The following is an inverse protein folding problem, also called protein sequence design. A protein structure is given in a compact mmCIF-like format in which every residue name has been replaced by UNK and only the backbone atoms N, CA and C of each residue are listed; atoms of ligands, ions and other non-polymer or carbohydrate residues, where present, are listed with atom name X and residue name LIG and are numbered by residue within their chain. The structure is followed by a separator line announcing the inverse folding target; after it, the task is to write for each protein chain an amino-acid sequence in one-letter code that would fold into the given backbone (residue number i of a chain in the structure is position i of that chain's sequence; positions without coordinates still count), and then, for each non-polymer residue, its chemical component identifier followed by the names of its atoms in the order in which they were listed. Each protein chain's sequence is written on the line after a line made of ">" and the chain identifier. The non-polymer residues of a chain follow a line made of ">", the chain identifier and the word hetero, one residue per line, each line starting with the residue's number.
data_IF_855717219319
#
_entry.id   IF_855717219319
#
_cell.length_a   1.000
_cell.length_b   1.000
_cell.length_c   1.000
_cell.angle_alpha   90.00
_cell.angle_beta   90.00
_cell.angle_gamma   90.00
#
_symmetry.space_group_name_H-M   'P 1'
#
loop_
_entity.id
_entity.type
_entity.pdbx_description
1 polymer ?
#
# COMPACT_ATOMS: atom_id res chain seq x y z
N UNK A 1 -7.22 -28.13 12.98
CA UNK A 1 -7.81 -28.44 14.14
C UNK A 1 -7.48 -29.33 14.70
N UNK A 2 -8.71 -30.12 14.64
CA UNK A 2 -8.43 -31.61 15.44
C UNK A 2 -7.24 -32.59 15.33
N UNK A 3 -5.92 -31.96 14.61
CA UNK A 3 -4.85 -32.75 14.96
C UNK A 3 -4.09 -31.86 15.71
N UNK A 4 -3.83 -30.72 15.65
CA UNK A 4 -3.03 -29.79 16.06
C UNK A 4 -3.60 -28.91 17.51
N UNK A 5 -5.13 -28.51 17.03
CA UNK A 5 -5.33 -28.08 18.38
C UNK A 5 -5.81 -26.34 17.69
N UNK A 6 -7.11 -25.29 18.30
CA UNK A 6 -7.12 -24.20 17.84
C UNK A 6 -6.14 -23.52 17.60
N UNK A 7 -5.10 -23.56 19.42
CA UNK A 7 -3.99 -22.51 19.59
C UNK A 7 -3.23 -22.71 19.14
N UNK A 8 -2.81 -23.59 18.23
CA UNK A 8 -1.49 -24.35 17.97
C UNK A 8 -0.94 -23.08 16.25
N UNK A 9 0.34 -22.79 17.24
CA UNK A 9 0.60 -22.20 15.72
C UNK A 9 0.53 -21.96 14.33
N UNK A 10 0.84 -23.36 13.82
CA UNK A 10 0.58 -23.30 12.48
C UNK A 10 -1.42 -23.17 11.43
N UNK A 11 -2.11 -23.21 13.45
CA UNK A 11 -3.21 -23.06 12.78
C UNK A 11 -3.61 -21.70 12.96
N UNK A 12 -3.00 -20.82 13.88
CA UNK A 12 -2.91 -19.56 14.10
C UNK A 12 -2.82 -18.25 12.96
N UNK A 13 -1.57 -19.24 12.32
CA UNK A 13 -0.97 -18.65 10.80
C UNK A 13 -2.09 -19.26 9.59
N UNK A 14 -2.70 -19.98 9.76
CA UNK A 14 -3.66 -20.22 8.44
C UNK A 14 -4.63 -19.50 8.76
N UNK A 15 -5.07 -19.14 10.08
CA UNK A 15 -6.30 -18.05 10.33
C UNK A 15 -5.70 -16.94 10.25
N UNK A 16 -4.84 -16.75 10.14
CA UNK A 16 -3.89 -15.11 9.93
C UNK A 16 -4.44 -15.22 8.65
N UNK A 17 -3.70 -16.30 7.83
CA UNK A 17 -3.83 -16.28 6.11
C UNK A 17 -5.18 -16.14 5.64
N UNK A 18 -5.99 -16.82 6.35
CA UNK A 18 -7.42 -16.34 5.50
C UNK A 18 -7.97 -15.01 6.05
N UNK A 19 -7.64 -14.41 6.76
CA UNK A 19 -8.03 -12.42 7.23
C UNK A 19 -7.49 -12.10 5.49
N UNK A 20 -5.92 -12.20 5.55
CA UNK A 20 -5.82 -11.69 4.31
C UNK A 20 -6.08 -12.24 2.87
N UNK A 21 -6.65 -12.82 3.04
CA UNK A 21 -7.61 -14.08 1.57
C UNK A 21 -9.05 -12.67 1.60
N UNK A 22 -9.61 -12.94 2.95
CA UNK A 22 -10.67 -12.17 3.49
C UNK A 22 -10.47 -10.42 2.91
N UNK A 23 -9.44 -10.05 2.98
CA UNK A 23 -9.23 -8.78 2.84
C UNK A 23 -9.19 -8.34 1.23
N UNK A 24 -8.59 -9.52 0.52
CA UNK A 24 -8.26 -9.55 -0.59
C UNK A 24 -9.81 -9.62 -1.90
N UNK A 25 -11.00 -10.45 -1.25
CA UNK A 25 -11.53 -10.45 -1.17
C UNK A 25 -13.15 -9.69 -1.05
N UNK A 26 -12.44 -8.41 -0.40
CA UNK A 26 -13.79 -7.11 0.05
C UNK A 26 -14.35 -7.68 1.09
N UNK A 27 -14.05 -9.15 2.21
CA UNK A 27 -14.96 -9.58 2.74
C UNK A 27 -14.27 -9.17 4.31
N UNK A 28 -14.48 -7.79 4.67
CA UNK A 28 -13.73 -7.13 5.79
C UNK A 28 -14.53 -7.45 7.26
N UNK A 29 -15.70 -8.06 7.11
CA UNK A 29 -16.05 -8.69 8.18
C UNK A 29 -15.50 -9.78 8.97
N UNK A 30 -15.46 -10.88 7.86
CA UNK A 30 -15.06 -11.89 8.40
C UNK A 30 -13.23 -12.00 8.16
N UNK A 31 -12.66 -11.05 7.25
CA UNK A 31 -11.31 -11.09 7.36
C UNK A 31 -11.15 -10.48 8.87
N UNK A 32 -12.06 -9.34 9.99
CA UNK A 32 -11.89 -9.07 10.63
C UNK A 32 -11.91 -9.85 12.22
N UNK A 33 -13.12 -10.80 12.33
CA UNK A 33 -13.27 -12.35 12.41
C UNK A 33 -11.94 -13.26 12.89
N UNK A 34 -11.42 -13.52 11.65
CA UNK A 34 -9.68 -14.04 11.45
C UNK A 34 -8.62 -13.28 11.97
N UNK A 35 -8.39 -12.03 12.16
CA UNK A 35 -7.79 -11.43 12.35
C UNK A 35 -8.03 -11.24 13.90
N UNK A 36 -9.08 -11.20 14.88
CA UNK A 36 -9.42 -10.82 16.13
C UNK A 36 -8.80 -12.54 16.98
N UNK A 37 -9.11 -13.68 16.35
CA UNK A 37 -9.03 -14.81 16.64
C UNK A 37 -7.37 -15.37 16.11
N UNK A 38 -7.19 -15.02 15.41
CA UNK A 38 -5.45 -14.89 15.25
C UNK A 38 -4.57 -14.18 16.53
N UNK A 39 -5.12 -13.24 16.56
CA UNK A 39 -4.33 -12.34 17.48
C UNK A 39 -4.80 -13.32 18.89
N UNK A 40 -5.91 -13.44 19.48
CA UNK A 40 -6.02 -13.68 20.66
C UNK A 40 -5.42 -15.32 21.04
N UNK A 41 -5.11 -15.50 19.92
CA UNK A 41 -4.64 -16.84 19.49
C UNK A 41 -2.88 -16.75 20.18
N UNK A 42 -2.26 -16.07 19.33
CA UNK A 42 -0.60 -15.68 19.25
C UNK A 42 -0.60 -14.94 20.81
N UNK A 43 -1.07 -13.97 21.20
CA UNK A 43 -0.84 -13.82 22.36
C UNK A 43 -0.65 -14.38 23.59
N UNK A 44 -1.93 -15.83 23.36
CA UNK A 44 -1.40 -16.34 24.28
C UNK A 44 -0.72 -17.65 24.46
N UNK A 45 -0.37 -17.66 23.19
CA UNK A 45 0.77 -18.64 22.43
C UNK A 45 2.13 -18.01 22.93
N UNK A 46 2.34 -17.12 22.09
CA UNK A 46 3.47 -16.25 22.01
C UNK A 46 4.27 -15.27 22.38
N UNK A 47 2.89 -14.51 23.10
CA UNK A 47 3.04 -13.39 24.08
C UNK A 47 2.78 -12.22 22.75
N UNK A 48 2.88 -10.82 23.80
CA UNK A 48 2.55 -9.45 22.52
C UNK A 48 3.45 -9.12 21.72
N UNK A 49 4.69 -9.35 22.04
CA UNK A 49 5.65 -8.91 21.61
C UNK A 49 6.21 -9.95 20.17
N UNK A 50 5.80 -11.13 20.00
CA UNK A 50 6.04 -11.93 18.69
C UNK A 50 6.22 -11.36 17.87
N UNK A 51 6.92 -11.66 16.72
CA UNK A 51 6.70 -10.95 15.65
C UNK A 51 5.94 -11.81 14.64
N UNK A 52 5.23 -12.51 14.87
CA UNK A 52 3.63 -13.21 14.26
C UNK A 52 2.22 -12.79 14.85
N UNK A 53 2.53 -12.10 16.13
CA UNK A 53 1.61 -11.53 16.57
C UNK A 53 1.46 -9.78 16.66
N UNK A 54 2.67 -9.35 15.81
CA UNK A 54 3.11 -7.70 15.61
C UNK A 54 2.10 -7.76 14.25
N UNK A 55 2.47 -8.75 13.33
CA UNK A 55 2.11 -9.17 12.37
C UNK A 55 0.55 -8.80 11.99
N UNK A 56 0.36 -9.64 12.66
CA UNK A 56 -1.30 -9.82 13.00
C UNK A 56 -1.84 -8.59 13.24
N UNK A 57 -1.25 -7.46 14.34
CA UNK A 57 -1.62 -6.28 14.51
C UNK A 57 -1.39 -5.98 13.52
N UNK A 58 -0.33 -5.81 12.86
CA UNK A 58 -0.70 -4.81 11.92
C UNK A 58 -1.23 -4.57 10.50
N UNK A 59 -1.29 -6.30 9.89
CA UNK A 59 -2.40 -6.68 9.27
C UNK A 59 -4.12 -6.22 9.81
N UNK A 60 -4.45 -6.15 10.72
CA UNK A 60 -5.06 -5.33 11.70
C UNK A 60 -5.47 -3.79 11.13
N UNK A 61 -4.27 -2.96 11.27
CA UNK A 61 -3.90 -1.68 11.12
C UNK A 61 -4.51 -1.68 9.69
N UNK A 62 -3.98 -2.23 8.73
CA UNK A 62 -4.53 -2.31 6.90
C UNK A 62 -5.50 -2.60 6.88
N UNK A 63 -6.93 -3.56 7.71
CA UNK A 63 -8.08 -3.96 7.35
C UNK A 63 -8.72 -2.68 8.02
N UNK A 64 -8.40 -2.12 8.64
CA UNK A 64 -9.03 -0.98 9.46
C UNK A 64 -9.29 0.63 8.82
N UNK A 65 -7.90 0.28 7.93
CA UNK A 65 -7.80 1.30 7.13
C UNK A 65 -8.94 1.46 5.97
N UNK A 66 -8.98 -0.24 5.57
CA UNK A 66 -9.69 -0.63 4.21
C UNK A 66 -11.34 -0.42 4.91
N UNK A 67 -11.38 -0.68 6.02
CA UNK A 67 -12.79 -0.11 6.72
C UNK A 67 -13.11 1.17 6.98
N UNK A 68 -12.70 2.21 6.87
CA UNK A 68 -12.29 3.98 7.10
C UNK A 68 -12.34 4.27 8.31
N UNK A 69 -12.38 2.76 9.51
CA UNK A 69 -11.65 3.28 10.64
C UNK A 69 -10.76 3.76 11.19
N UNK A 70 -9.98 4.84 11.07
CA UNK A 70 -8.57 5.31 11.02
C UNK A 70 -8.11 5.80 11.99
N UNK A 71 -9.27 5.74 13.44
CA UNK A 71 -8.43 5.72 14.68
C UNK A 71 -7.80 4.37 15.32
N UNK A 72 -8.61 3.19 14.75
CA UNK A 72 -8.05 1.97 15.31
C UNK A 72 -7.14 1.69 14.30
N UNK A 73 -7.13 2.00 12.88
CA UNK A 73 -5.71 1.88 12.32
C UNK A 73 -4.91 2.27 12.44
N UNK A 74 -4.67 3.57 13.66
CA UNK A 74 -3.72 4.26 14.25
C UNK A 74 -2.84 3.66 15.25
N UNK A 75 -4.41 2.85 16.29
CA UNK A 75 -3.70 2.23 17.38
C UNK A 75 -3.32 1.00 17.02
N UNK A 76 -3.81 0.20 16.05
CA UNK A 76 -3.10 -0.99 15.81
C UNK A 76 -1.53 -1.01 15.27
N UNK A 77 -1.24 0.61 14.37
CA UNK A 77 0.42 0.24 13.70
C UNK A 77 0.69 1.07 14.85
N UNK A 78 0.61 2.00 15.58
CA UNK A 78 1.10 2.61 16.90
C UNK A 78 2.12 1.46 17.93
N UNK A 79 1.28 0.10 18.10
CA UNK A 79 0.94 -1.07 18.60
C UNK A 79 1.85 -1.76 18.54
N UNK A 80 1.83 -1.99 16.74
CA UNK A 80 3.17 -3.09 15.81
C UNK A 80 4.13 -2.30 15.75
N UNK A 81 4.40 -0.89 15.88
CA UNK A 81 5.78 -0.04 15.65
C UNK A 81 6.00 -0.62 17.45
N UNK A 82 5.69 -0.21 18.12
CA UNK A 82 6.52 -0.21 19.52
C UNK A 82 7.32 -1.27 19.69
N UNK A 83 6.38 -2.25 19.19
CA UNK A 83 6.66 -3.86 19.33
C UNK A 83 8.01 -4.44 18.90
N UNK A 84 7.67 -3.93 17.31
CA UNK A 84 9.03 -4.48 16.01
C UNK A 84 10.07 -3.46 16.50
N UNK A 85 9.92 -2.15 17.15
CA UNK A 85 10.96 -1.48 17.22
C UNK A 85 11.87 -1.95 18.40
N UNK A 86 11.19 -2.83 19.63
CA UNK A 86 11.58 -3.48 20.86
C UNK A 86 11.96 -5.05 19.85
N UNK A 87 11.76 -5.84 19.29
CA UNK A 87 12.15 -7.36 18.88
C UNK A 87 13.38 -6.79 17.65
N UNK A 88 13.23 -6.14 16.78
CA UNK A 88 13.72 -5.77 15.47
C UNK A 88 14.72 -5.04 15.60
N UNK A 89 14.42 -3.51 16.09
CA UNK A 89 15.35 -2.44 15.75
C UNK A 89 14.47 -1.70 14.88
N UNK A 90 14.63 -0.31 15.11
CA UNK A 90 14.39 0.80 14.32
C UNK A 90 14.25 0.60 12.54
N UNK A 91 15.87 -0.08 12.32
CA UNK A 91 16.16 -0.27 10.66
C UNK A 91 15.64 -1.25 10.09
N UNK A 92 14.84 -2.56 11.03
CA UNK A 92 13.92 -3.83 10.62
C UNK A 92 13.16 -3.35 9.74
N UNK A 93 13.08 -3.95 8.21
CA UNK A 93 11.95 -4.07 7.27
C UNK A 93 10.66 -3.86 7.79
N UNK A 94 9.96 -4.99 8.57
CA UNK A 94 8.91 -4.87 9.76
C UNK A 94 8.47 -3.78 10.16
N UNK A 95 9.54 -3.14 11.09
CA UNK A 95 9.17 -1.79 11.74
C UNK A 95 9.51 -0.55 10.37
N UNK A 96 9.72 -0.89 9.72
CA UNK A 96 9.92 0.22 8.53
C UNK A 96 8.69 0.36 7.82
N UNK A 97 8.07 -1.05 7.48
CA UNK A 97 7.07 -0.68 6.90
C UNK A 97 5.54 -0.90 7.52
N UNK A 98 5.57 -0.73 8.74
CA UNK A 98 5.10 -0.11 9.66
C UNK A 98 4.79 1.54 9.90
N UNK A 99 5.63 1.69 9.78
CA UNK A 99 6.48 3.38 9.49
C UNK A 99 5.62 3.75 8.45
N UNK A 100 6.20 3.06 6.88
CA UNK A 100 5.42 3.80 5.85
C UNK A 100 4.23 3.14 5.65
N UNK A 101 3.07 2.97 6.48
CA UNK A 101 2.03 2.62 6.53
C UNK A 101 1.31 3.40 7.63
N UNK A 102 1.77 3.92 8.35
CA UNK A 102 1.22 4.93 9.21
C UNK A 102 1.23 6.25 8.62
N UNK A 103 2.34 5.96 7.52
CA UNK A 103 2.27 7.75 6.94
C UNK A 103 1.53 7.46 5.53
N UNK A 104 0.99 6.63 5.30
CA UNK A 104 -0.27 6.50 4.28
C UNK A 104 -1.52 6.63 5.32
N UNK A 105 -1.64 6.31 6.04
CA UNK A 105 -2.68 6.77 7.10
C UNK A 105 -2.82 8.28 7.85
N UNK A 106 -1.65 8.57 7.29
CA UNK A 106 -1.81 10.46 8.13
C UNK A 106 -2.29 11.17 6.85
N UNK A 107 -1.80 10.98 5.83
CA UNK A 107 -2.37 11.22 4.42
C UNK A 107 -4.13 10.88 4.02
N UNK A 108 -4.34 9.86 4.71
CA UNK A 108 -5.77 9.25 4.32
C UNK A 108 -6.53 10.69 5.91
N UNK A 109 -5.89 10.47 7.24
CA UNK A 109 -6.52 11.66 8.04
C UNK A 109 -6.03 13.45 7.61
N UNK A 110 -5.28 13.28 6.89
CA UNK A 110 -5.21 14.70 6.14
C UNK A 110 -4.17 15.20 7.19
N UNK A 111 -3.70 14.66 7.71
CA UNK A 111 -2.18 15.10 8.48
C UNK A 111 -0.69 14.97 7.71
N UNK A 112 -0.78 15.79 7.10
CA UNK A 112 -0.03 15.65 5.81
C UNK A 112 1.48 16.04 6.16
N UNK A 113 1.71 16.72 7.07
CA UNK A 113 3.02 17.30 7.15
C UNK A 113 3.86 16.12 8.43
N UNK A 114 2.66 15.30 9.60
CA UNK A 114 3.61 13.97 10.11
C UNK A 114 3.14 13.10 9.14
N UNK A 115 2.91 12.99 7.83
CA UNK A 115 2.88 11.86 6.83
C UNK A 115 4.32 12.04 6.36
N UNK A 116 4.86 13.52 5.78
CA UNK A 116 6.26 13.64 5.31
C UNK A 116 7.09 13.74 5.87
N UNK A 117 7.21 13.75 7.21
CA UNK A 117 8.08 13.20 8.01
C UNK A 117 8.31 11.78 8.45
N UNK A 118 7.05 10.99 8.74
CA UNK A 118 7.01 9.69 8.81
C UNK A 118 7.33 8.63 7.61
N UNK A 119 7.07 9.40 6.19
CA UNK A 119 7.25 8.72 5.26
C UNK A 119 8.75 8.82 4.66
N UNK A 120 9.68 10.21 5.22
CA UNK A 120 10.69 10.28 5.18
C UNK A 120 11.67 9.17 5.34
N UNK A 121 11.17 9.39 7.14
CA UNK A 121 11.85 8.10 7.96
C UNK A 121 12.15 6.51 7.32
N UNK A 122 10.58 5.91 6.52
CA UNK A 122 10.53 4.98 6.03
C UNK A 122 11.50 5.07 5.09
N UNK A 123 11.78 5.69 4.43
CA UNK A 123 12.30 5.96 2.99
C UNK A 123 13.79 5.64 3.14
N UNK A 124 14.32 7.00 4.20
CA UNK A 124 15.67 6.59 4.38
C UNK A 124 16.05 5.29 4.74
N UNK A 125 15.38 4.60 5.80
CA UNK A 125 15.68 3.29 6.39
C UNK A 125 15.73 1.85 5.62
N UNK A 126 14.88 2.24 4.35
CA UNK A 126 14.65 1.24 3.73
C UNK A 126 15.77 1.01 2.55
N UNK A 127 15.78 2.61 1.82
CA UNK A 127 17.12 2.92 1.14
C UNK A 127 18.61 2.14 1.58
N UNK A 128 18.82 2.45 3.12
CA UNK A 128 19.58 2.05 3.70
C UNK A 128 19.62 0.68 3.87
N UNK A 129 18.50 -0.33 3.97
CA UNK A 129 18.37 -1.47 4.33
C UNK A 129 18.26 -2.64 3.38
N UNK A 130 17.55 -2.29 2.15
CA UNK A 130 17.41 -2.90 1.07
C UNK A 130 17.94 -2.03 -0.28
N UNK A 131 18.39 -1.08 -0.34
CA UNK A 131 18.75 -0.04 -1.29
C UNK A 131 17.79 0.97 -2.25
N UNK A 132 17.94 1.58 -2.84
CA UNK A 132 16.94 2.64 -3.86
C UNK A 132 16.06 1.81 -4.99
N UNK A 133 16.32 0.44 -5.29
CA UNK A 133 15.56 0.11 -5.85
C UNK A 133 14.58 -0.90 -5.71
N UNK A 134 14.71 -1.29 -4.79
CA UNK A 134 13.93 -2.48 -3.63
C UNK A 134 12.15 -2.01 -3.90
N UNK A 135 11.83 -2.62 -3.70
CA UNK A 135 10.15 -2.43 -4.17
C UNK A 135 9.79 -2.17 -2.97
N UNK A 136 9.85 -2.36 -1.76
CA UNK A 136 9.74 -1.35 -0.36
C UNK A 136 10.15 -0.43 -0.42
N UNK A 137 10.78 0.27 -0.89
CA UNK A 137 11.76 1.74 -1.16
C UNK A 137 11.15 2.30 -2.02
N UNK A 138 10.60 1.37 -3.07
CA UNK A 138 9.75 2.68 -4.31
C UNK A 138 8.41 2.54 -3.95
N UNK A 139 8.13 1.65 -3.12
CA UNK A 139 6.43 1.50 -2.59
C UNK A 139 5.95 3.23 -1.48
N UNK A 140 7.35 3.30 -0.97
CA UNK A 140 7.33 4.34 -0.24
C UNK A 140 7.55 5.76 -0.83
N UNK A 141 8.34 5.63 -1.66
CA UNK A 141 8.72 6.98 -3.02
C UNK A 141 7.21 7.04 -3.51
N UNK A 142 6.68 6.10 -3.84
CA UNK A 142 5.12 5.86 -4.59
C UNK A 142 4.28 6.77 -3.58
N UNK A 143 4.41 6.26 -2.58
CA UNK A 143 3.77 7.28 -1.28
C UNK A 143 3.57 8.43 -0.95
N UNK A 144 5.08 8.90 -0.99
CA UNK A 144 5.65 10.24 -0.64
C UNK A 144 5.03 11.13 -1.95
N UNK A 145 4.94 10.23 -3.18
CA UNK A 145 4.35 10.98 -4.35
C UNK A 145 2.85 11.36 -4.16
N UNK A 146 2.07 10.54 -3.74
CA UNK A 146 0.99 10.67 -3.34
C UNK A 146 0.56 12.12 -2.41
N UNK A 147 1.39 11.85 -1.09
CA UNK A 147 1.51 12.67 0.15
C UNK A 147 1.73 14.39 -0.63
N UNK A 148 2.37 14.19 -1.63
CA UNK A 148 3.02 15.45 -2.15
C UNK A 148 1.49 16.39 -3.61
N UNK A 149 0.98 15.41 -4.13
CA UNK A 149 -0.43 15.53 -4.72
C UNK A 149 -1.28 16.19 -3.59
N UNK A 150 -1.62 15.45 -2.39
CA UNK A 150 -2.30 15.98 -1.85
C UNK A 150 -1.70 17.28 -0.78
N UNK A 151 -0.45 17.45 -0.91
CA UNK A 151 -0.26 18.98 -0.71
C UNK A 151 -0.24 19.59 -1.53
N UNK A 152 -0.11 19.62 -2.95
CA UNK A 152 -0.22 20.38 -4.00
C UNK A 152 0.82 20.81 -4.75
N UNK A 153 2.02 19.83 -3.68
CA UNK A 153 3.43 19.76 -4.78
C UNK A 153 3.52 19.02 -5.80
N UNK A 154 2.75 19.36 -6.74
CA UNK A 154 2.66 18.52 -8.17
C UNK A 154 3.83 18.34 -8.92
N UNK A 155 4.98 19.36 -8.66
CA UNK A 155 6.06 19.15 -9.01
C UNK A 155 7.15 18.01 -8.22
N UNK A 156 7.21 18.22 -6.99
CA UNK A 156 7.90 16.81 -6.05
C UNK A 156 6.98 15.69 -6.22
N UNK A 157 5.84 15.39 -6.56
CA UNK A 157 4.87 14.64 -7.03
C UNK A 157 5.53 14.00 -7.93
N UNK A 158 5.81 14.57 -8.89
CA UNK A 158 6.62 14.38 -10.35
C UNK A 158 7.43 13.17 -10.92
N UNK A 159 8.75 14.21 -9.61
CA UNK A 159 9.60 13.72 -9.17
C UNK A 159 9.62 12.15 -8.39
N UNK A 160 8.71 12.42 -7.68
CA UNK A 160 8.72 10.84 -6.65
C UNK A 160 7.81 9.72 -7.49
N UNK A 161 6.78 10.07 -8.71
CA UNK A 161 6.20 9.14 -9.31
C UNK A 161 7.58 8.48 -10.39
N UNK A 162 8.19 9.40 -10.87
CA UNK A 162 9.14 8.84 -12.40
C UNK A 162 10.12 8.19 -11.72
N UNK A 163 10.54 8.68 -10.35
CA UNK A 163 11.48 7.95 -9.20
C UNK A 163 11.11 6.34 -9.26
N UNK A 164 9.49 6.13 -8.95
CA UNK A 164 9.22 4.83 -8.29
C UNK A 164 9.07 4.12 -9.72
N UNK A 165 8.44 4.91 -10.58
CA UNK A 165 8.45 4.33 -11.89
C UNK A 165 9.36 3.56 -12.81
N UNK A 166 10.60 4.06 -12.48
CA UNK A 166 11.93 3.74 -12.83
C UNK A 166 12.42 2.58 -12.38
N UNK A 167 12.39 2.42 -11.16
CA UNK A 167 12.55 1.65 -10.11
C UNK A 167 12.01 0.08 -10.47
N UNK A 168 10.44 0.37 -10.62
CA UNK A 168 9.64 -1.09 -10.62
C UNK A 168 9.43 -1.46 -12.02
N UNK A 169 10.24 -0.63 -13.34
CA UNK A 169 10.30 -1.34 -14.30
C UNK A 169 11.72 -1.91 -14.50
N UNK A 170 12.71 -1.64 -13.77
CA UNK A 170 13.86 -2.28 -13.64
C UNK A 170 14.29 -3.39 -12.63
N UNK A 171 13.12 -3.48 -11.71
CA UNK A 171 12.75 -5.05 -10.74
C UNK A 171 11.63 -5.49 -11.01
N UNK A 172 10.35 -5.21 -11.29
CA UNK A 172 9.86 -6.27 -11.90
C UNK A 172 9.25 -6.15 -13.02
N UNK A 173 9.81 -5.25 -14.21
CA UNK A 173 9.14 -4.84 -15.78
C UNK A 173 8.06 -4.33 -15.87
N UNK A 174 7.98 -4.00 -17.16
CA UNK A 174 6.75 -2.74 -17.47
C UNK A 174 5.35 -3.11 -16.82
N UNK A 175 4.73 -4.46 -17.19
CA UNK A 175 3.49 -5.03 -17.27
C UNK A 175 2.95 -5.54 -15.41
N UNK A 176 3.76 -5.91 -14.65
CA UNK A 176 3.30 -5.88 -13.27
C UNK A 176 2.57 -4.67 -12.92
N UNK A 177 1.45 -5.13 -11.77
CA UNK A 177 0.39 -4.20 -10.98
C UNK A 177 1.04 -3.23 -10.36
N UNK A 178 2.29 -3.24 -9.73
CA UNK A 178 2.80 -2.04 -9.07
C UNK A 178 3.77 -0.79 -9.97
N UNK A 179 4.42 -1.54 -11.03
CA UNK A 179 4.31 -0.58 -11.84
C UNK A 179 3.11 -0.12 -13.01
N UNK A 180 2.05 -0.36 -13.11
CA UNK A 180 0.64 -0.25 -13.61
C UNK A 180 0.49 0.93 -12.77
N UNK A 181 0.02 0.57 -11.88
CA UNK A 181 -0.03 1.47 -10.30
C UNK A 181 0.84 2.92 -10.81
N UNK A 182 2.18 2.85 -10.63
CA UNK A 182 3.23 4.19 -10.57
C UNK A 182 2.44 5.02 -11.81
N UNK A 183 2.45 3.79 -12.68
CA UNK A 183 2.04 4.50 -14.05
C UNK A 183 0.61 5.76 -14.03
N UNK A 184 -0.66 4.95 -13.43
CA UNK A 184 -1.76 5.44 -12.99
C UNK A 184 -1.59 6.78 -12.38
N UNK A 185 -0.32 6.56 -11.28
CA UNK A 185 -0.40 7.75 -11.03
C UNK A 185 0.19 9.26 -11.29
N UNK A 186 1.49 9.03 -11.98
CA UNK A 186 1.47 9.92 -13.09
C UNK A 186 0.41 10.45 -13.87
N UNK A 187 -0.37 9.58 -14.51
CA UNK A 187 -1.77 9.76 -15.41
C UNK A 187 -2.38 10.65 -15.10
N UNK A 188 -2.86 10.72 -13.45
CA UNK A 188 -3.65 11.15 -12.52
C UNK A 188 -3.05 12.51 -12.37
N UNK A 189 -1.91 12.91 -11.91
CA UNK A 189 -0.56 13.69 -11.79
C UNK A 189 -0.62 15.01 -13.05
N UNK A 190 -0.29 13.71 -14.09
CA UNK A 190 -0.41 14.75 -15.61
C UNK A 190 -1.88 15.50 -15.83
N UNK A 191 -3.11 14.67 -15.56
CA UNK A 191 -4.23 15.59 -15.90
C UNK A 191 -4.69 16.96 -14.79
N UNK A 192 -4.54 16.33 -13.77
CA UNK A 192 -3.91 17.52 -12.64
C UNK A 192 -3.37 18.69 -12.93
N UNK A 193 -1.95 18.96 -13.80
CA UNK A 193 -1.43 19.65 -14.24
C UNK A 193 -1.93 20.29 -15.54
N UNK A 194 -3.02 19.82 -15.94
CA UNK A 194 -3.51 20.15 -17.78
C UNK A 194 -2.93 19.56 -18.71
N UNK A 195 -2.15 18.79 -18.43
CA UNK A 195 -0.96 18.24 -19.08
C UNK A 195 -1.44 16.77 -20.08
N UNK A 196 -2.76 17.15 -20.42
CA UNK A 196 -3.13 16.05 -21.14
C UNK A 196 -3.24 14.88 -22.31
N UNK A 197 -1.85 15.42 -23.07
CA UNK A 197 -1.40 14.44 -23.83
C UNK A 197 -0.68 13.46 -23.01
N UNK A 198 0.03 14.09 -22.15
CA UNK A 198 1.13 12.86 -20.92
C UNK A 198 0.11 11.88 -20.02
N UNK A 199 -1.09 12.33 -20.04
CA UNK A 199 -1.81 12.08 -19.11
C UNK A 199 -2.77 10.76 -20.01
N UNK A 200 -2.94 11.30 -21.45
CA UNK A 200 -3.34 10.14 -22.40
C UNK A 200 -2.54 8.98 -22.39
N UNK A 201 -1.44 9.05 -22.77
CA UNK A 201 -0.05 8.49 -22.77
C UNK A 201 -0.12 7.77 -21.84
N UNK A 202 -0.04 7.83 -20.62
CA UNK A 202 -0.08 7.21 -19.69
C UNK A 202 -1.61 6.51 -19.09
N UNK A 203 -2.79 6.78 -19.63
CA UNK A 203 -3.81 5.51 -19.34
C UNK A 203 -3.97 5.15 -20.14
N UNK A 204 -3.16 4.99 -21.58
CA UNK A 204 -3.52 4.38 -22.77
C UNK A 204 -2.51 2.79 -22.11
N UNK A 205 -1.15 3.00 -21.80
CA UNK A 205 -0.02 2.29 -21.26
C UNK A 205 -0.88 1.70 -19.96
N UNK A 206 -1.04 2.15 -18.77
CA UNK A 206 -2.37 1.44 -18.01
C UNK A 206 -3.48 0.32 -18.69
N UNK A 207 -4.31 1.33 -19.14
CA UNK A 207 -5.23 0.04 -20.10
C UNK A 207 -4.80 -1.25 -20.19
N UNK A 208 -3.42 -0.92 -21.72
CA UNK A 208 -3.05 -2.29 -22.48
C UNK A 208 -2.12 -3.16 -21.73
N UNK A 209 -1.74 -2.66 -20.35
CA UNK A 209 -1.04 -3.81 -18.70
C UNK A 209 -2.13 -4.55 -18.50
N UNK A 210 -3.29 -3.73 -17.90
CA UNK A 210 -4.31 -4.42 -17.24
C UNK A 210 -5.26 -5.12 -18.27
N UNK A 211 -5.38 -4.82 -19.60
CA UNK A 211 -6.02 -5.82 -20.55
C UNK A 211 -5.45 -6.97 -20.69
N UNK A 212 -3.97 -6.73 -20.84
CA UNK A 212 -3.41 -8.17 -21.18
C UNK A 212 -3.03 -9.30 -19.55
N UNK A 213 -3.41 -8.52 -18.70
CA UNK A 213 -2.81 -9.55 -17.28
C UNK A 213 -4.16 -9.72 -16.61
N UNK A 214 -5.76 -9.32 -16.81
CA UNK A 214 -6.85 -9.27 -16.07
C UNK A 214 -7.86 -9.69 -17.16
N UNK A 215 -7.78 -9.38 -18.52
CA UNK A 215 -8.62 -9.23 -19.38
C UNK A 215 -9.47 -7.86 -19.78
N UNK A 216 -10.34 -8.03 -21.08
CA UNK A 216 -10.83 -6.55 -21.08
C UNK A 216 -11.69 -6.31 -20.82
N UNK A 217 -12.78 -7.22 -20.00
CA UNK A 217 -14.00 -7.04 -19.13
C UNK A 217 -13.62 -6.89 -17.38
N UNK A 218 -12.18 -6.42 -17.35
CA UNK A 218 -11.63 -6.19 -15.83
C UNK A 218 -12.70 -4.89 -15.15
N UNK A 219 -12.76 -4.63 -13.85
CA UNK A 219 -13.68 -3.22 -13.94
C UNK A 219 -12.38 -2.16 -13.65
N UNK A 220 -11.41 -2.38 -13.74
CA UNK A 220 -10.20 -1.48 -13.94
C UNK A 220 -10.23 -1.15 -14.69
N UNK A 221 -10.25 -1.60 -16.35
CA UNK A 221 -10.32 -1.38 -17.82
C UNK A 221 -11.08 -0.80 -17.73
N UNK A 222 -12.57 -1.16 -17.59
CA UNK A 222 -13.71 -0.51 -18.41
C UNK A 222 -13.78 1.15 -17.58
N UNK A 223 -12.73 0.96 -15.99
CA UNK A 223 -12.99 2.74 -15.24
C UNK A 223 -11.81 3.45 -16.57
N UNK A 224 -10.76 3.03 -16.54
CA UNK A 224 -9.44 3.67 -17.53
C UNK A 224 -10.19 4.08 -19.09
N UNK A 225 -11.38 3.10 -19.80
CA UNK A 225 -11.93 3.31 -21.12
C UNK A 225 -12.66 4.53 -20.64
N UNK A 226 -13.70 4.93 -20.01
CA UNK A 226 -14.10 5.84 -19.36
C UNK A 226 -13.49 7.32 -19.08
N UNK A 227 -12.14 6.90 -18.61
CA UNK A 227 -11.69 8.06 -18.03
C UNK A 227 -10.64 8.45 -19.26
N UNK A 228 -10.47 7.68 -20.27
CA UNK A 228 -9.43 7.98 -21.67
C UNK A 228 -10.95 8.87 -22.94
N UNK A 229 -11.91 8.42 -22.66
CA UNK A 229 -12.90 9.19 -23.58
C UNK A 229 -13.45 10.07 -22.76
N UNK A 230 -13.23 10.54 -21.54
CA UNK A 230 -13.59 11.98 -21.16
C UNK A 230 -12.56 12.89 -21.49
N UNK A 231 -11.36 12.29 -21.53
CA UNK A 231 -9.94 13.13 -21.72
C UNK A 231 -9.80 13.17 -23.07
N UNK A 232 -9.83 12.53 -23.96
CA UNK A 232 -10.52 12.44 -24.91
C UNK A 232 -11.29 13.88 -25.86
N UNK A 233 -11.95 14.00 -25.04
CA UNK A 233 -13.36 14.61 -25.53
C UNK A 233 -12.42 16.08 -25.08
N UNK A 234 -12.12 17.08 -23.58
CA UNK A 234 -11.17 17.71 -23.00
C UNK A 234 -10.18 18.05 -24.02
N UNK A 235 -9.42 17.18 -25.16
CA UNK A 235 -8.75 17.45 -25.70
C UNK A 235 -9.10 17.96 -26.93
N UNK A 236 -10.23 17.38 -27.63
CA UNK A 236 -11.01 18.07 -28.82
C UNK A 236 -11.69 19.27 -28.62
N UNK A 237 -11.92 19.78 -27.22
CA UNK A 237 -13.04 21.12 -26.58
C UNK A 237 -11.57 22.21 -27.18
N UNK A 238 -10.49 21.89 -27.30
CA UNK A 238 -9.37 23.39 -26.80
C UNK A 238 -9.23 23.39 -28.40
#
# INVERSE_FOLDING_TARGET
>A
EKALGRDHISTLETVNNLGILYVNQGKLGEAEEMYQRALVGYEKALGRDHISTLETVNNMGILYVAQVKLDEAEEMYWRALAGYEKALGPEHTSTLETVNNLGALYVHQGKLDEAEEICRRALAGFEKALGPDHTSTLNTVNNLGLLYVAQGKLDKADEMYRRALAGYEKALGRDLTSTLDAVNNLGILYWKQGKLDKAETMYRRVLAGYEKRLGLDHARCRALRKALSSLESDITSH
#
